data_IF_789662140978
#
_entry.id   IF_789662140978
#
_cell.length_a   1.000
_cell.length_b   1.000
_cell.length_c   1.000
_cell.angle_alpha   90.00
_cell.angle_beta   90.00
_cell.angle_gamma   90.00
#
_symmetry.space_group_name_H-M   'P 1'
#
loop_
_entity.id
_entity.type
_entity.pdbx_description
1 polymer ?
#
# COMPACT_ATOMS: atom_id res chain seq x y z
N UNK A 1 22.69 -10.97 16.52
CA UNK A 1 21.61 -10.70 18.05
C UNK A 1 20.25 -10.80 16.93
N UNK A 2 20.51 -8.98 16.69
CA UNK A 2 19.21 -9.00 16.23
C UNK A 2 18.29 -9.59 15.16
N UNK A 3 18.71 -10.21 14.02
CA UNK A 3 18.35 -10.66 13.50
C UNK A 3 17.74 -12.02 14.00
N UNK A 4 18.22 -12.41 15.24
CA UNK A 4 17.96 -13.27 16.04
C UNK A 4 16.49 -13.31 16.60
N UNK A 5 16.77 -12.46 16.82
CA UNK A 5 14.77 -11.16 17.43
C UNK A 5 14.12 -11.48 16.60
N UNK A 6 14.33 -11.31 15.30
CA UNK A 6 13.19 -10.64 14.14
C UNK A 6 13.00 -12.46 14.19
N UNK A 7 13.57 -13.68 13.98
CA UNK A 7 13.19 -14.80 13.94
C UNK A 7 12.43 -15.18 14.56
N UNK A 8 12.88 -15.17 16.45
CA UNK A 8 11.75 -14.92 16.80
C UNK A 8 10.89 -14.36 17.10
N UNK A 9 10.64 -13.17 16.80
CA UNK A 9 9.24 -12.49 16.54
C UNK A 9 8.45 -12.96 15.39
N UNK A 10 9.31 -13.40 14.02
CA UNK A 10 8.08 -14.23 13.61
C UNK A 10 7.72 -15.61 13.48
N UNK A 11 7.94 -16.24 14.49
CA UNK A 11 7.77 -17.65 15.34
C UNK A 11 6.10 -17.19 16.21
N UNK A 12 6.54 -16.03 16.87
CA UNK A 12 5.76 -15.74 18.10
C UNK A 12 4.89 -15.16 17.85
N UNK A 13 4.32 -14.23 16.12
CA UNK A 13 3.28 -13.93 15.75
C UNK A 13 2.91 -14.52 14.52
N UNK A 14 3.19 -16.04 14.27
CA UNK A 14 2.78 -17.26 13.51
C UNK A 14 3.04 -16.50 12.06
N UNK A 15 3.94 -15.76 11.59
CA UNK A 15 4.10 -15.53 10.21
C UNK A 15 5.00 -16.94 9.58
N UNK A 16 4.59 -16.90 8.66
CA UNK A 16 5.33 -17.81 7.43
C UNK A 16 7.11 -17.61 7.17
N UNK A 17 7.65 -18.33 7.43
CA UNK A 17 8.87 -18.32 6.96
C UNK A 17 9.42 -19.77 6.34
N UNK A 18 10.15 -19.65 4.88
CA UNK A 18 10.80 -20.71 4.45
C UNK A 18 12.17 -21.33 5.02
N UNK A 19 11.71 -22.46 5.38
CA UNK A 19 13.00 -23.04 5.83
C UNK A 19 14.78 -22.82 5.33
N UNK A 20 14.20 -22.87 4.00
CA UNK A 20 15.56 -22.79 2.75
C UNK A 20 16.04 -21.44 2.73
N UNK A 21 15.68 -20.67 3.54
CA UNK A 21 16.08 -19.15 3.46
C UNK A 21 16.91 -18.67 4.15
N UNK A 22 17.87 -17.89 4.46
CA UNK A 22 18.43 -16.97 5.49
C UNK A 22 18.95 -15.82 5.11
N UNK A 23 18.96 -15.13 6.23
CA UNK A 23 19.52 -13.28 6.42
C UNK A 23 21.18 -13.52 6.06
N UNK A 24 21.41 -12.73 5.65
CA UNK A 24 22.90 -12.57 5.29
C UNK A 24 23.55 -10.97 5.08
N UNK A 25 24.98 -10.62 5.04
CA UNK A 25 24.83 -9.96 4.52
C UNK A 25 25.42 -9.73 2.85
N UNK A 26 24.86 -8.43 2.39
CA UNK A 26 24.66 -8.94 0.67
C UNK A 26 26.26 -7.85 0.41
N UNK A 27 26.51 -8.25 -0.79
CA UNK A 27 27.52 -8.07 -1.88
C UNK A 27 27.49 -6.65 -2.00
N UNK A 28 26.20 -6.45 -2.12
CA UNK A 28 25.32 -4.58 -2.16
C UNK A 28 25.39 -3.87 -0.89
N UNK A 29 26.06 -4.42 0.24
CA UNK A 29 25.82 -3.26 0.80
C UNK A 29 24.93 -3.98 2.01
N UNK A 30 24.57 -3.81 3.23
CA UNK A 30 23.80 -4.22 4.38
C UNK A 30 23.55 -5.67 4.48
N UNK A 31 22.00 -6.10 4.49
CA UNK A 31 22.18 -7.39 4.34
C UNK A 31 20.71 -7.65 2.93
N UNK A 32 21.20 -9.24 2.86
CA UNK A 32 19.98 -9.81 1.94
C UNK A 32 19.67 -10.82 2.48
N UNK A 33 18.32 -11.62 1.84
CA UNK A 33 17.95 -13.04 1.64
C UNK A 33 18.56 -14.05 1.12
N UNK A 34 18.90 -15.06 1.11
CA UNK A 34 19.83 -16.23 0.38
C UNK A 34 19.30 -17.23 0.62
N UNK A 35 19.04 -18.05 -0.31
CA UNK A 35 18.30 -19.43 -0.60
C UNK A 35 19.18 -20.31 -0.24
N UNK A 36 18.94 -21.58 0.74
CA UNK A 36 20.33 -22.36 1.68
C UNK A 36 20.09 -23.88 0.72
N UNK A 37 19.12 -23.79 -0.47
CA UNK A 37 18.58 -25.32 -0.97
C UNK A 37 18.03 -24.55 -1.90
N UNK A 38 17.80 -25.33 -3.23
CA UNK A 38 16.94 -24.94 -4.11
C UNK A 38 15.34 -24.27 -4.11
N UNK A 39 14.67 -23.43 -4.38
CA UNK A 39 12.96 -22.84 -4.06
C UNK A 39 12.93 -23.52 -6.17
N UNK A 40 11.23 -23.41 -5.40
CA UNK A 40 11.14 -23.49 -7.18
C UNK A 40 9.56 -22.28 -7.27
N UNK A 41 9.16 -22.51 -8.02
CA UNK A 41 7.89 -20.89 -8.42
C UNK A 41 6.69 -21.56 -7.69
N UNK A 42 6.32 -20.31 -7.38
CA UNK A 42 4.99 -20.31 -6.59
C UNK A 42 5.06 -21.11 -4.97
N UNK A 43 6.33 -21.19 -4.83
CA UNK A 43 6.61 -20.83 -3.12
C UNK A 43 6.65 -20.03 -2.38
N UNK A 44 5.58 -19.85 -1.45
CA UNK A 44 6.03 -18.55 0.07
C UNK A 44 7.08 -18.70 0.53
N UNK A 45 7.77 -17.54 0.42
CA UNK A 45 9.05 -16.97 1.13
C UNK A 45 8.57 -17.00 2.67
N UNK A 46 8.03 -15.62 2.51
CA UNK A 46 7.45 -15.15 3.82
C UNK A 46 5.91 -14.57 3.61
N UNK A 47 5.70 -15.09 4.67
CA UNK A 47 4.05 -14.44 5.40
C UNK A 47 3.61 -14.07 6.19
N UNK A 48 3.40 -12.84 5.90
CA UNK A 48 2.88 -12.44 7.22
C UNK A 48 1.54 -11.88 7.42
N UNK A 49 0.72 -12.06 8.32
CA UNK A 49 -0.82 -11.56 8.88
C UNK A 49 -0.75 -10.60 8.71
N UNK A 50 -1.45 -9.80 8.09
CA UNK A 50 -1.67 -8.14 7.67
C UNK A 50 -1.79 -7.67 9.36
N UNK A 51 -2.90 -7.71 9.83
CA UNK A 51 -2.46 -7.69 11.63
C UNK A 51 -1.35 -7.05 12.04
N UNK A 52 -0.10 -7.98 11.59
CA UNK A 52 1.48 -7.72 12.09
C UNK A 52 2.14 -7.02 10.99
N UNK A 53 1.58 -6.24 10.17
CA UNK A 53 2.16 -5.16 9.60
C UNK A 53 2.09 -3.57 10.19
N UNK A 54 3.06 -3.03 10.10
CA UNK A 54 2.78 -1.90 10.88
C UNK A 54 2.68 -0.44 9.69
N UNK A 55 1.33 0.22 10.24
CA UNK A 55 0.52 1.22 9.55
C UNK A 55 -0.49 2.13 10.56
N UNK A 56 -0.34 3.35 10.25
CA UNK A 56 -1.30 4.14 10.67
C UNK A 56 -2.65 3.32 11.55
N UNK A 57 -3.40 2.42 10.87
CA UNK A 57 -4.22 1.26 11.56
C UNK A 57 -3.99 0.53 12.22
N UNK A 58 -3.02 -0.03 12.29
CA UNK A 58 -2.79 -1.57 13.53
C UNK A 58 -1.73 -0.97 14.19
N UNK A 59 -1.05 0.37 14.37
CA UNK A 59 0.03 0.93 15.37
C UNK A 59 -1.34 1.40 16.83
N UNK A 60 -0.51 1.38 18.19
CA UNK A 60 -1.13 1.75 19.26
C UNK A 60 -1.45 3.16 19.44
N UNK A 61 -1.39 3.96 17.92
CA UNK A 61 -1.75 5.10 18.28
C UNK A 61 -2.62 5.59 17.02
N UNK A 62 -3.22 4.41 16.29
CA UNK A 62 -4.26 4.70 15.44
C UNK A 62 -5.12 5.49 14.96
N UNK A 63 -5.99 6.00 16.69
CA UNK A 63 -7.07 6.88 16.60
C UNK A 63 -6.84 8.27 16.89
N UNK A 64 -5.48 8.61 17.20
CA UNK A 64 -4.77 9.54 16.98
C UNK A 64 -4.42 10.46 15.85
N UNK A 65 -4.20 9.23 15.19
CA UNK A 65 -3.34 9.43 13.60
C UNK A 65 -5.04 9.65 12.90
N UNK A 66 -5.86 9.02 12.74
CA UNK A 66 -7.47 9.28 12.32
C UNK A 66 -7.32 10.38 12.89
N UNK A 67 -8.33 10.99 14.48
CA UNK A 67 -8.13 12.11 14.40
C UNK A 67 -7.16 13.33 13.69
N UNK A 68 -6.08 13.14 13.27
CA UNK A 68 -5.17 14.05 12.67
C UNK A 68 -5.07 14.13 11.48
N UNK A 69 -5.78 12.86 10.84
CA UNK A 69 -6.27 12.78 9.53
C UNK A 69 -4.35 12.46 9.20
N UNK A 70 -4.13 11.89 9.71
CA UNK A 70 -2.25 11.59 9.32
C UNK A 70 -2.23 10.37 8.71
N UNK A 71 -2.11 10.45 7.70
CA UNK A 71 -2.51 9.07 6.35
C UNK A 71 -1.26 8.98 5.38
N UNK A 72 -1.17 8.35 5.00
CA UNK A 72 -0.47 7.70 3.62
C UNK A 72 1.07 7.64 4.50
N UNK A 73 1.82 8.09 3.39
CA UNK A 73 3.74 7.82 4.29
C UNK A 73 4.12 8.79 5.62
N UNK A 74 3.06 10.03 5.45
CA UNK A 74 3.23 11.06 6.63
C UNK A 74 2.58 10.14 8.08
N UNK A 75 2.15 9.29 7.65
CA UNK A 75 1.18 9.11 8.94
C UNK A 75 1.96 7.69 9.55
N UNK A 76 2.36 6.77 8.59
CA UNK A 76 3.64 5.87 8.27
C UNK A 76 4.78 6.18 9.06
N UNK A 77 5.19 7.39 8.72
CA UNK A 77 6.62 7.42 9.41
C UNK A 77 6.17 8.27 10.87
N UNK A 78 5.08 8.50 11.24
CA UNK A 78 4.64 8.96 12.44
C UNK A 78 4.76 7.33 13.87
N UNK A 79 3.67 6.88 13.06
CA UNK A 79 3.18 5.39 13.61
C UNK A 79 4.77 4.79 13.55
N UNK A 80 5.56 4.95 12.96
CA UNK A 80 7.06 4.03 12.73
C UNK A 80 8.05 5.21 14.08
N UNK A 81 7.50 6.25 14.11
CA UNK A 81 8.51 7.26 15.04
C UNK A 81 7.89 6.53 16.34
N UNK A 82 6.77 6.56 16.97
CA UNK A 82 5.79 6.08 18.20
C UNK A 82 6.51 5.15 18.31
N UNK A 83 6.13 3.60 18.01
CA UNK A 83 6.17 2.34 18.23
C UNK A 83 8.15 2.09 18.36
N UNK A 84 8.47 2.56 17.52
CA UNK A 84 10.28 2.53 17.66
C UNK A 84 10.47 3.29 19.19
N UNK A 85 10.34 4.23 19.45
CA UNK A 85 10.21 5.34 20.80
C UNK A 85 9.90 4.31 22.01
N UNK A 86 8.92 3.54 22.14
CA UNK A 86 8.40 2.46 22.95
C UNK A 86 9.96 1.73 23.14
N UNK A 87 10.59 1.29 22.34
CA UNK A 87 11.47 0.26 22.22
C UNK A 87 10.68 -0.94 23.05
N UNK A 88 11.16 -2.08 23.34
CA UNK A 88 10.82 -3.34 24.08
C UNK A 88 9.70 -3.58 24.33
N UNK A 89 8.82 -2.35 24.46
CA UNK A 89 7.45 -2.54 24.44
C UNK A 89 6.17 -2.13 23.74
N UNK A 90 7.02 -1.86 22.15
CA UNK A 90 6.26 -2.15 20.73
C UNK A 90 6.09 -3.31 20.63
N UNK A 91 5.13 -4.16 19.89
CA UNK A 91 4.71 -5.32 19.63
C UNK A 91 5.87 -5.51 18.62
N UNK A 92 6.53 -4.63 17.87
CA UNK A 92 6.95 -4.59 16.73
C UNK A 92 8.50 -4.58 17.02
N UNK A 93 8.55 -4.63 18.24
CA UNK A 93 10.25 -4.29 18.64
C UNK A 93 11.22 -5.35 18.00
N UNK A 94 11.04 -6.48 17.38
CA UNK A 94 11.62 -7.77 17.36
C UNK A 94 12.12 -7.15 15.60
N UNK A 95 11.38 -6.59 15.02
CA UNK A 95 11.76 -5.87 13.93
C UNK A 95 12.05 -4.40 13.72
N UNK A 96 11.16 -3.86 14.46
CA UNK A 96 11.92 -2.36 14.54
C UNK A 96 13.45 -2.32 14.85
N UNK A 97 14.15 -3.14 16.08
CA UNK A 97 15.09 -3.45 16.40
C UNK A 97 16.57 -3.23 15.06
N UNK A 98 16.24 -4.56 14.05
CA UNK A 98 16.28 -4.15 12.62
C UNK A 98 16.81 -3.07 11.92
N UNK A 99 15.94 -2.06 12.34
CA UNK A 99 15.68 -0.85 11.02
C UNK A 99 16.97 -0.43 11.68
N UNK A 100 18.03 0.48 10.91
CA UNK A 100 18.99 1.33 11.34
C UNK A 100 18.35 2.58 10.86
N UNK A 101 18.07 3.39 11.77
CA UNK A 101 17.78 4.76 11.91
C UNK A 101 19.04 6.34 12.40
N UNK A 102 20.23 5.54 12.03
CA UNK A 102 21.17 6.16 12.26
C UNK A 102 22.24 6.24 10.73
N UNK A 103 21.14 6.28 9.65
CA UNK A 103 21.15 6.31 8.12
C UNK A 103 21.80 7.64 8.04
N UNK A 104 22.54 8.10 7.65
CA UNK A 104 22.96 9.54 6.62
C UNK A 104 21.91 9.92 5.86
N UNK A 105 21.08 10.89 6.49
CA UNK A 105 19.94 11.45 5.16
C UNK A 105 20.83 12.03 4.08
N UNK A 106 22.06 11.89 4.00
CA UNK A 106 22.95 11.97 2.83
C UNK A 106 23.11 10.86 2.00
N UNK A 107 22.56 9.22 2.10
CA UNK A 107 21.88 8.76 1.00
C UNK A 107 21.11 9.14 0.21
N UNK A 108 19.93 10.33 0.50
CA UNK A 108 19.27 11.11 -0.41
C UNK A 108 19.66 12.32 -1.12
N UNK A 109 19.26 12.37 -2.17
CA UNK A 109 20.22 14.04 -2.83
C UNK A 109 19.63 14.83 -1.90
N UNK A 110 18.00 14.82 -1.98
CA UNK A 110 17.38 16.14 -1.51
C UNK A 110 17.92 16.40 -0.01
N UNK A 111 18.92 15.67 0.70
CA UNK A 111 19.62 16.02 2.07
C UNK A 111 21.16 16.36 1.42
N UNK A 112 21.58 16.68 0.61
CA UNK A 112 23.11 17.00 -0.13
C UNK A 112 23.02 18.36 0.19
N UNK A 113 24.11 18.45 0.31
CA UNK A 113 24.76 20.43 0.28
C UNK A 113 24.01 21.08 -1.37
N UNK A 114 23.97 21.91 -1.56
CA UNK A 114 23.65 22.54 -2.63
C UNK A 114 24.57 22.55 -3.45
N UNK A 115 25.86 22.65 -3.19
CA UNK A 115 26.86 21.86 -4.42
C UNK A 115 26.54 20.74 -4.58
N UNK A 116 26.27 19.79 -3.44
CA UNK A 116 26.28 17.97 -4.53
C UNK A 116 24.80 18.02 -5.17
N UNK A 117 23.71 18.90 -5.00
CA UNK A 117 22.31 18.91 -5.57
C UNK A 117 22.56 19.54 -7.01
N UNK A 118 23.79 20.22 -7.22
CA UNK A 118 24.21 21.04 -8.26
C UNK A 118 24.94 19.50 -9.53
N UNK A 119 24.99 18.61 -9.06
CA UNK A 119 25.90 16.95 -9.91
C UNK A 119 24.65 16.81 -10.59
N UNK A 120 23.35 16.98 -10.20
CA UNK A 120 22.09 16.25 -10.59
C UNK A 120 21.31 17.53 -11.54
N UNK A 121 21.79 18.34 -11.72
CA UNK A 121 21.18 19.69 -12.37
C UNK A 121 20.79 18.58 -14.32
N UNK A 122 19.56 18.59 -14.78
CA UNK A 122 19.18 18.56 -15.93
C UNK A 122 19.16 16.56 -15.90
N UNK A 123 19.07 16.61 -14.82
CA UNK A 123 18.67 14.52 -15.09
C UNK A 123 17.10 14.59 -14.09
N UNK A 124 16.54 13.79 -14.39
CA UNK A 124 15.16 13.18 -14.10
C UNK A 124 14.96 13.88 -12.74
N UNK A 125 15.67 13.29 -11.47
CA UNK A 125 15.18 13.70 -10.53
C UNK A 125 14.82 15.18 -10.00
N UNK A 126 15.55 15.92 -10.76
CA UNK A 126 15.36 17.42 -10.78
C UNK A 126 14.09 18.08 -10.84
N UNK A 127 13.47 17.23 -12.57
CA UNK A 127 12.65 17.82 -13.35
C UNK A 127 11.31 17.33 -12.38
N UNK A 128 11.33 16.14 -11.46
CA UNK A 128 10.36 15.11 -10.43
C UNK A 128 10.54 15.99 -9.24
N UNK A 129 10.82 17.04 -9.10
CA UNK A 129 11.02 17.63 -7.30
C UNK A 129 11.66 16.89 -6.45
N UNK A 130 12.58 15.52 -6.67
CA UNK A 130 13.46 14.97 -5.98
C UNK A 130 14.57 15.37 -4.96
N UNK A 131 14.98 16.36 -5.26
CA UNK A 131 15.62 16.96 -4.55
C UNK A 131 15.11 18.02 -3.38
N UNK A 132 13.68 18.42 -3.60
CA UNK A 132 13.29 19.52 -2.60
C UNK A 132 12.71 18.97 -1.31
N UNK A 133 12.74 19.57 -0.41
CA UNK A 133 12.99 19.74 1.08
C UNK A 133 11.73 20.46 1.51
N UNK A 134 11.55 21.85 1.25
CA UNK A 134 10.38 22.58 1.64
C UNK A 134 8.73 21.72 1.79
N UNK A 135 8.32 20.67 1.40
CA UNK A 135 7.49 20.32 1.47
C UNK A 135 7.18 19.62 3.18
N UNK A 136 8.45 18.73 2.87
CA UNK A 136 9.11 18.02 4.23
C UNK A 136 9.07 19.12 5.34
N UNK A 137 10.20 20.14 5.55
CA UNK A 137 9.61 20.86 6.30
C UNK A 137 8.46 21.66 6.65
N UNK A 138 7.54 22.11 5.77
CA UNK A 138 6.28 22.63 5.87
C UNK A 138 5.47 22.03 6.68
N UNK A 139 5.54 20.57 6.23
CA UNK A 139 4.79 19.64 6.76
C UNK A 139 4.93 19.41 8.28
N UNK A 140 6.65 18.74 8.24
CA UNK A 140 6.83 18.67 9.57
C UNK A 140 6.50 19.82 10.57
N UNK A 141 6.72 21.47 9.69
CA UNK A 141 5.47 22.64 11.36
C UNK A 141 4.95 22.72 11.21
N UNK A 142 3.96 22.28 10.26
CA UNK A 142 2.61 22.67 10.02
C UNK A 142 1.79 21.54 10.86
N UNK A 143 2.27 19.98 10.90
CA UNK A 143 1.34 19.23 11.29
C UNK A 143 2.23 18.22 12.26
N UNK A 144 2.99 17.70 11.95
CA UNK A 144 3.67 17.00 12.89
C UNK A 144 4.15 17.28 13.89
N UNK A 145 4.89 18.50 13.86
CA UNK A 145 5.84 19.35 15.41
C UNK A 145 4.52 19.51 16.21
N UNK A 146 3.19 20.34 15.61
CA UNK A 146 1.75 20.64 16.34
C UNK A 146 1.69 19.21 17.35
N UNK A 147 1.68 17.51 16.14
CA UNK A 147 0.74 16.54 16.51
C UNK A 147 1.85 16.20 18.03
N UNK A 148 2.99 16.50 17.50
CA UNK A 148 3.86 15.69 18.75
C UNK A 148 3.78 16.66 20.26
N UNK A 149 3.65 18.40 19.74
CA UNK A 149 3.85 19.27 20.90
C UNK A 149 2.24 18.85 21.66
N UNK A 150 1.22 18.66 21.40
CA UNK A 150 -0.20 18.76 21.96
C UNK A 150 -0.13 17.26 22.18
N UNK A 151 0.34 15.85 22.34
CA UNK A 151 0.01 14.64 22.76
C UNK A 151 1.77 13.89 23.16
N UNK A 152 2.34 14.92 23.44
CA UNK A 152 3.73 14.19 24.11
C UNK A 152 3.62 13.00 25.21
N UNK A 153 2.64 13.16 26.34
CA UNK A 153 2.72 12.98 27.08
C UNK A 153 1.89 11.38 26.51
N UNK A 154 1.21 11.00 25.77
CA UNK A 154 0.17 9.82 25.57
C UNK A 154 1.13 8.99 24.55
N UNK A 155 2.29 10.03 23.62
CA UNK A 155 3.20 9.36 23.11
C UNK A 155 4.53 8.96 23.83
N UNK A 156 4.69 9.09 25.43
CA UNK A 156 5.16 8.64 25.96
C UNK A 156 6.59 9.22 26.03
N UNK A 157 6.32 10.41 25.58
CA UNK A 157 7.44 11.45 26.34
C UNK A 157 7.73 11.81 27.68
N UNK A 158 8.57 12.42 28.22
CA UNK A 158 8.62 13.33 29.15
C UNK A 158 8.06 14.45 29.30
N UNK A 159 8.55 15.15 28.35
CA UNK A 159 7.78 16.66 28.17
C UNK A 159 8.53 16.91 26.40
N UNK A 160 7.74 18.47 26.40
CA UNK A 160 7.95 19.13 24.82
C UNK A 160 8.89 19.29 24.65
N UNK A 161 10.22 19.21 25.48
CA UNK A 161 11.70 19.46 25.14
C UNK A 161 12.32 18.27 24.57
N UNK A 162 11.84 16.74 24.82
CA UNK A 162 12.38 15.54 24.15
C UNK A 162 11.70 15.33 23.19
N UNK A 163 10.77 15.86 22.41
CA UNK A 163 9.94 15.13 21.32
C UNK A 163 10.48 15.14 20.14
N UNK A 164 10.24 14.51 19.30
CA UNK A 164 11.05 14.47 17.92
C UNK A 164 11.65 15.64 17.31
N UNK A 165 12.96 15.83 16.97
CA UNK A 165 12.93 17.14 16.04
C UNK A 165 13.13 17.06 14.75
N UNK A 166 12.86 17.36 14.25
CA UNK A 166 12.53 17.77 12.32
C UNK A 166 13.89 16.83 11.89
N UNK A 167 15.28 16.77 12.02
CA UNK A 167 16.05 15.74 11.67
C UNK A 167 15.74 14.21 11.83
N UNK A 168 15.18 14.08 12.84
CA UNK A 168 14.71 12.60 13.35
C UNK A 168 13.32 12.14 12.73
N UNK A 169 13.09 13.37 12.30
CA UNK A 169 11.34 13.15 11.21
C UNK A 169 11.75 12.30 10.04
N UNK A 170 13.13 13.49 9.56
CA UNK A 170 13.37 12.92 8.17
C UNK A 170 14.23 11.49 8.24
N UNK A 171 15.37 11.32 9.02
CA UNK A 171 15.87 9.59 9.30
C UNK A 171 14.97 8.84 9.39
N UNK A 172 13.55 9.26 9.82
CA UNK A 172 12.55 8.19 9.85
C UNK A 172 11.93 8.21 8.64
N UNK A 173 11.42 9.12 7.86
CA UNK A 173 11.27 9.11 6.85
C UNK A 173 11.80 8.49 5.84
N UNK A 174 13.34 8.49 5.60
CA UNK A 174 13.92 7.77 4.67
C UNK A 174 14.09 6.15 4.99
N UNK A 175 13.91 5.90 6.57
CA UNK A 175 14.30 4.47 7.11
C UNK A 175 12.48 3.82 6.45
N UNK A 176 11.43 4.53 6.60
CA UNK A 176 10.11 4.02 6.12
C UNK A 176 10.06 3.96 4.22
N UNK A 177 10.60 5.03 4.08
CA UNK A 177 10.19 5.34 2.75
C UNK A 177 10.95 4.34 1.49
N UNK A 178 12.25 3.85 1.70
CA UNK A 178 12.90 2.72 1.71
C UNK A 178 12.16 1.28 1.94
N UNK A 179 11.39 0.99 2.53
CA UNK A 179 11.02 -0.44 3.05
C UNK A 179 9.19 -0.39 3.33
N UNK A 180 8.31 0.63 2.86
CA UNK A 180 6.72 0.56 2.91
C UNK A 180 6.56 -0.29 1.40
N UNK A 181 5.14 -0.77 1.79
CA UNK A 181 4.76 -1.33 0.63
C UNK A 181 3.02 -1.34 0.96
N UNK A 182 2.87 -1.21 -0.51
CA UNK A 182 1.37 -1.20 -0.11
C UNK A 182 0.54 -2.55 -0.28
N UNK A 183 -0.30 -2.38 0.90
CA UNK A 183 -0.99 -3.65 1.28
C UNK A 183 -2.24 -3.83 0.67
N UNK A 184 -3.52 -3.02 1.17
CA UNK A 184 -4.73 -3.00 0.32
C UNK A 184 -5.40 -1.82 0.77
N UNK A 185 -6.74 -1.45 -0.01
CA UNK A 185 -7.29 -0.32 0.45
C UNK A 185 -7.58 0.16 1.92
N UNK A 186 -7.74 -0.24 2.85
CA UNK A 186 -8.13 0.00 4.25
C UNK A 186 -6.60 0.37 5.11
N UNK A 187 -5.57 -0.45 4.70
CA UNK A 187 -4.08 -0.43 5.78
C UNK A 187 -3.44 0.87 4.66
N UNK A 188 -3.90 0.72 3.21
CA UNK A 188 -2.61 1.54 2.59
C UNK A 188 -0.80 1.11 2.49
N UNK A 189 -0.19 2.20 2.59
CA UNK A 189 1.24 2.37 3.20
C UNK A 189 1.31 1.47 4.41
N UNK A 190 2.50 0.03 4.27
CA UNK A 190 2.73 -0.24 5.44
C UNK A 190 4.00 -0.87 5.51
N UNK A 191 4.61 -0.91 6.94
CA UNK A 191 5.87 -1.38 7.01
C UNK A 191 5.70 -2.92 7.21
N UNK A 192 5.80 -4.21 5.89
CA UNK A 192 5.82 -5.25 6.24
C UNK A 192 7.22 -5.79 6.84
N UNK A 193 7.06 -6.64 8.26
CA UNK A 193 8.16 -7.20 8.93
C UNK A 193 8.40 -7.93 7.87
N UNK A 194 10.08 -8.05 7.25
CA UNK A 194 10.96 -8.70 6.69
C UNK A 194 10.68 -8.75 4.78
N UNK A 195 9.82 -8.39 4.66
CA UNK A 195 9.68 -8.45 2.95
C UNK A 195 10.45 -7.29 2.84
N UNK A 196 10.86 -6.29 3.21
CA UNK A 196 11.82 -5.35 3.13
C UNK A 196 13.65 -5.99 3.30
N UNK A 197 13.79 -6.67 3.34
CA UNK A 197 15.20 -7.58 3.21
C UNK A 197 15.55 -8.33 2.20
N UNK A 198 14.09 -8.38 0.98
CA UNK A 198 14.44 -8.95 -0.15
C UNK A 198 14.68 -7.67 -1.08
N UNK A 199 16.34 -7.51 -1.73
CA UNK A 199 16.58 -6.55 -2.19
C UNK A 199 16.07 -6.58 -3.52
N UNK A 200 16.06 -4.97 -4.02
CA UNK A 200 15.91 -4.82 -5.56
C UNK A 200 17.07 -5.39 -6.29
N UNK A 201 16.44 -5.84 -7.96
CA UNK A 201 17.11 -6.36 -9.05
C UNK A 201 15.99 -5.69 -10.15
N UNK A 202 16.30 -5.54 -11.35
CA UNK A 202 15.52 -5.40 -12.61
C UNK A 202 15.04 -6.88 -13.29
N UNK A 203 16.25 -7.98 -12.42
CA UNK A 203 15.54 -9.64 -12.64
C UNK A 203 15.25 -9.91 -11.08
N UNK A 204 13.87 -9.61 -10.80
CA UNK A 204 13.33 -10.01 -9.86
C UNK A 204 12.89 -11.81 -9.80
N UNK A 205 12.66 -12.39 -8.81
CA UNK A 205 13.25 -13.71 -8.28
C UNK A 205 12.08 -13.97 -7.07
N UNK A 206 11.26 -13.17 -6.86
CA UNK A 206 10.43 -13.43 -5.87
C UNK A 206 9.35 -11.84 -5.97
N UNK A 207 8.07 -11.69 -5.79
CA UNK A 207 7.54 -10.57 -5.93
C UNK A 207 6.55 -10.61 -4.82
N UNK A 208 5.63 -9.76 -4.13
CA UNK A 208 4.71 -9.21 -3.34
C UNK A 208 3.37 -9.29 -3.42
N UNK A 209 2.56 -10.35 -2.69
CA UNK A 209 1.31 -10.98 -3.33
C UNK A 209 0.19 -10.38 -1.97
N UNK A 210 -0.47 -10.05 -1.99
CA UNK A 210 -1.73 -9.29 -0.79
C UNK A 210 -2.16 -9.30 -1.36
N UNK A 211 -3.74 -9.43 -0.78
CA UNK A 211 -5.53 -9.01 -1.20
C UNK A 211 -5.63 -7.77 -0.96
N UNK A 212 -5.69 -6.87 -2.38
CA UNK A 212 -5.70 -5.75 -1.88
C UNK A 212 -7.12 -5.04 -2.16
N UNK A 213 -7.84 -5.86 -2.10
CA UNK A 213 -9.76 -6.07 -2.58
C UNK A 213 -10.51 -6.15 -1.13
N UNK A 214 -10.25 -5.10 -0.42
CA UNK A 214 -11.14 -4.96 1.16
C UNK A 214 -11.57 -3.81 1.19
N UNK A 215 -12.76 -3.92 2.20
CA UNK A 215 -13.08 -2.97 2.30
C UNK A 215 -12.54 -1.79 2.97
N UNK A 216 -12.44 -0.49 2.63
CA UNK A 216 -11.81 0.76 3.35
C UNK A 216 -11.92 1.10 4.40
N UNK A 217 -12.96 0.66 5.04
CA UNK A 217 -13.24 1.44 6.52
C UNK A 217 -13.29 0.21 7.18
N UNK A 218 -13.36 -0.83 6.88
CA UNK A 218 -13.24 -1.89 8.14
C UNK A 218 -12.04 -2.99 7.68
N UNK A 219 -11.78 -2.91 6.58
CA UNK A 219 -10.65 -4.17 5.83
C UNK A 219 -10.64 -5.50 6.06
N UNK A 220 -12.11 -5.91 6.14
CA UNK A 220 -12.72 -6.92 6.42
C UNK A 220 -13.08 -6.82 4.68
N UNK A 221 -13.06 -8.43 3.83
CA UNK A 221 -13.41 -8.98 3.04
C UNK A 221 -15.52 -9.30 3.07
N UNK A 222 -16.13 -8.74 1.98
CA UNK A 222 -17.15 -8.82 1.85
C UNK A 222 -18.80 -8.70 3.81
N UNK A 223 -18.41 -7.26 3.68
CA UNK A 223 -18.88 -6.55 4.94
C UNK A 223 -20.18 -5.66 4.60
N UNK A 224 -21.18 -5.35 5.77
CA UNK A 224 -22.22 -4.43 5.12
C UNK A 224 -21.85 -3.26 4.49
N UNK A 225 -20.58 -2.55 4.82
CA UNK A 225 -20.36 -1.03 3.90
C UNK A 225 -20.14 -1.47 2.60
N UNK A 226 -19.47 -2.94 2.22
CA UNK A 226 -19.68 -2.73 0.57
C UNK A 226 -20.90 -3.15 0.12
N UNK A 227 -22.10 -3.50 0.92
CA UNK A 227 -23.14 -3.53 0.13
C UNK A 227 -24.07 -2.33 0.51
N UNK A 228 -23.71 -0.83 1.60
CA UNK A 228 -24.02 0.32 1.04
C UNK A 228 -23.29 0.86 0.28
N UNK A 229 -21.87 0.45 -0.50
CA UNK A 229 -21.19 1.45 -1.26
C UNK A 229 -22.24 0.91 -2.69
N UNK A 230 -22.17 -0.35 -2.79
CA UNK A 230 -22.88 -0.95 -4.14
C UNK A 230 -24.48 -0.12 -4.22
N UNK A 231 -25.03 -0.45 -2.90
CA UNK A 231 -26.61 0.35 -3.15
C UNK A 231 -26.56 2.03 -3.55
N UNK A 232 -25.41 2.56 -2.83
CA UNK A 232 -24.94 4.12 -3.25
C UNK A 232 -25.02 3.80 -5.05
N UNK A 233 -24.34 3.37 -5.24
CA UNK A 233 -23.69 3.31 -6.72
C UNK A 233 -24.68 3.39 -7.62
N UNK A 234 -25.60 2.09 -7.14
CA UNK A 234 -27.10 1.44 -7.97
C UNK A 234 -28.10 2.87 -7.75
N UNK A 235 -28.31 3.58 -6.67
CA UNK A 235 -28.77 4.75 -6.84
C UNK A 235 -28.26 5.94 -7.74
N UNK A 236 -26.77 6.16 -7.56
CA UNK A 236 -26.56 6.88 -8.56
C UNK A 236 -26.44 6.72 -9.96
N UNK A 237 -26.65 6.00 -10.80
CA UNK A 237 -26.93 5.12 -11.53
C UNK A 237 -28.40 5.48 -12.51
N UNK A 238 -29.75 4.62 -11.04
CA UNK A 238 -30.65 5.55 -11.46
C UNK A 238 -30.77 6.64 -12.04
N UNK A 239 -30.59 8.11 -11.07
CA UNK A 239 -30.47 9.52 -11.54
C UNK A 239 -29.92 9.24 -12.26
N UNK A 240 -28.61 9.45 -13.32
CA UNK A 240 -28.11 9.15 -14.20
C UNK A 240 -28.98 8.44 -15.32
N UNK A 241 -29.62 7.44 -15.27
CA UNK A 241 -30.60 6.79 -16.57
C UNK A 241 -31.62 7.98 -17.40
N UNK A 242 -32.38 8.87 -15.88
CA UNK A 242 -33.41 9.70 -15.33
C UNK A 242 -33.00 11.15 -16.27
N UNK A 243 -31.65 11.70 -16.36
CA UNK A 243 -31.07 12.32 -16.51
C UNK A 243 -30.83 12.44 -18.22
N UNK A 244 -30.55 11.89 -18.88
CA UNK A 244 -30.17 11.27 -20.60
C UNK A 244 -31.98 11.56 -21.06
N UNK A 245 -32.79 11.51 -20.84
CA UNK A 245 -33.74 12.09 -21.72
C UNK A 245 -34.52 13.37 -21.93
N UNK A 246 -33.86 14.81 -21.77
CA UNK A 246 -34.02 15.94 -22.93
C UNK A 246 -33.16 16.54 -22.81
N UNK A 247 -32.82 15.93 -24.69
CA UNK A 247 -32.22 17.45 -25.52
C UNK A 247 -33.01 16.44 -26.97
N UNK A 248 -34.01 17.43 -27.15
CA UNK A 248 -34.24 17.43 -28.34
C UNK A 248 -35.59 18.61 -28.83
N UNK A 249 -34.86 19.29 -29.55
CA UNK A 249 -35.87 20.33 -30.17
C UNK A 249 -36.38 21.30 -29.76
N UNK A 250 -36.28 22.67 -30.31
CA UNK A 250 -36.90 24.22 -29.88
C UNK A 250 -37.65 24.25 -31.51
N UNK A 251 -39.00 24.73 -30.64
CA UNK A 251 -40.26 26.02 -31.32
C UNK A 251 -40.64 26.40 -30.37
N UNK A 252 -41.23 27.65 -30.62
CA UNK A 252 -42.43 28.86 -29.87
C UNK A 252 -43.46 28.46 -30.70
N UNK A 253 -44.55 29.02 -30.09
CA UNK A 253 -45.74 28.79 -30.08
C UNK A 253 -46.90 29.65 -30.76
N UNK A 254 -47.85 29.03 -31.28
CA UNK A 254 -49.15 29.67 -31.72
C UNK A 254 -50.77 28.98 -31.46
N UNK A 255 -51.45 29.84 -30.43
CA UNK A 255 -52.93 29.78 -30.53
C UNK A 255 -53.96 28.53 -30.71
N UNK A 256 -54.76 28.48 -29.47
CA UNK A 256 -55.59 28.61 -29.53
C UNK A 256 -57.11 27.05 -29.67
N UNK A 257 -57.58 26.91 -28.63
CA UNK A 257 -58.81 26.09 -28.55
C UNK A 257 -58.98 24.28 -27.96
N UNK A 258 -59.94 24.63 -27.35
CA UNK A 258 -61.17 23.98 -26.76
C UNK A 258 -61.40 22.15 -26.59
N UNK A 259 -61.59 22.29 -25.39
CA UNK A 259 -62.80 21.00 -25.08
C UNK A 259 -62.51 19.45 -25.93
N UNK A 260 -62.44 18.23 -24.59
CA UNK A 260 -63.02 17.23 -24.44
C UNK A 260 -62.74 16.36 -23.74
N UNK A 261 -62.80 15.61 -22.52
CA UNK A 261 -63.58 14.38 -21.61
C UNK A 261 -63.43 13.55 -22.21
N UNK A 262 -62.76 12.46 -21.18
CA UNK A 262 -62.81 10.49 -20.59
C UNK A 262 -62.41 9.63 -21.80
N UNK A 263 -61.42 8.97 -21.43
CA UNK A 263 -62.32 7.93 -20.97
C UNK A 263 -61.36 6.99 -20.56
N UNK A 264 -61.58 5.87 -19.56
CA UNK A 264 -60.61 5.03 -19.04
C UNK A 264 -60.02 3.21 -19.59
N UNK A 265 -59.28 3.29 -18.97
CA UNK A 265 -59.56 1.38 -19.79
C UNK A 265 -58.52 0.77 -18.22
N UNK A 266 -58.47 0.30 -17.32
CA UNK A 266 -58.14 -1.09 -16.32
C UNK A 266 -57.17 -2.19 -16.80
N UNK A 267 -56.41 -2.45 -16.57
CA UNK A 267 -55.85 -4.17 -16.74
C UNK A 267 -55.54 -4.58 -15.15
N UNK A 268 -55.97 -4.89 -14.56
CA UNK A 268 -55.22 -5.82 -13.52
C UNK A 268 -55.33 -7.39 -14.43
N UNK A 269 -54.35 -7.90 -13.55
CA UNK A 269 -53.92 -9.89 -13.80
C UNK A 269 -53.04 -10.29 -13.34
N UNK A 270 -54.07 -10.77 -11.80
CA UNK A 270 -53.42 -11.77 -10.99
C UNK A 270 -52.73 -13.02 -11.63
N UNK A 271 -52.47 -13.85 -10.65
CA UNK A 271 -52.45 -15.48 -10.09
C UNK A 271 -51.50 -16.24 -11.39
N UNK A 272 -50.29 -16.90 -11.05
CA UNK A 272 -51.05 -18.20 -10.53
C UNK A 272 -49.39 -19.03 -10.00
N UNK A 273 -50.10 -19.91 -8.46
CA UNK A 273 -49.11 -20.48 -7.67
C UNK A 273 -49.12 -21.72 -8.28
N UNK A 274 -48.25 -22.62 -8.13
CA UNK A 274 -48.35 -24.07 -8.09
C UNK A 274 -47.21 -24.53 -7.43
N UNK A 275 -47.45 -25.72 -6.81
CA UNK A 275 -46.68 -26.20 -5.84
C UNK A 275 -46.71 -27.89 -6.29
N UNK A 276 -45.92 -28.75 -6.25
CA UNK A 276 -45.64 -30.19 -5.90
C UNK A 276 -44.75 -30.62 -5.60
N UNK A 277 -45.15 -31.36 -4.37
CA UNK A 277 -44.52 -32.42 -3.21
C UNK A 277 -43.78 -33.85 -4.07
N UNK A 278 -43.06 -33.95 -4.05
CA UNK A 278 -43.10 -35.76 -3.74
C UNK A 278 -41.85 -36.32 -3.07
N UNK A 279 -42.26 -36.73 -2.05
CA UNK A 279 -41.55 -38.13 -1.31
C UNK A 279 -41.63 -39.33 -1.72
N UNK A 280 -40.23 -39.88 -1.77
CA UNK A 280 -40.52 -41.33 -1.21
C UNK A 280 -38.73 -42.23 -1.25
N UNK A 281 -38.11 -42.34 -0.50
CA UNK A 281 -37.31 -43.67 0.25
C UNK A 281 -36.39 -44.33 -1.27
N UNK A 282 -35.14 -44.42 -0.33
CA UNK A 282 -34.73 -45.79 0.52
C UNK A 282 -33.39 -45.82 0.83
N UNK A 283 -33.25 -46.48 1.27
CA UNK A 283 -31.63 -46.56 2.44
C UNK A 283 -30.59 -47.21 1.98
N UNK A 284 -29.73 -46.97 2.15
CA UNK A 284 -28.30 -47.61 2.11
C UNK A 284 -27.20 -47.04 2.76
N UNK A 285 -26.94 -48.16 4.33
CA UNK A 285 -26.05 -47.98 4.44
C UNK A 285 -24.97 -48.32 4.07
N UNK A 286 -23.63 -47.59 4.13
CA UNK A 286 -22.15 -47.90 3.78
C UNK A 286 -21.48 -47.38 4.67
N UNK A 287 -20.39 -48.51 5.00
CA UNK A 287 -19.35 -48.08 6.45
C UNK A 287 -18.60 -47.03 6.12
N UNK A 288 -18.98 -45.86 7.27
CA UNK A 288 -17.56 -44.81 7.51
C UNK A 288 -16.65 -45.42 7.88
N UNK A 289 -15.65 -45.91 7.52
CA UNK A 289 -14.51 -45.93 8.01
C UNK A 289 -13.26 -44.69 8.18
N UNK A 290 -13.05 -44.50 9.37
CA UNK A 290 -12.07 -43.10 9.81
C UNK A 290 -11.53 -42.75 8.49
N UNK A 291 -11.50 -41.72 7.98
CA UNK A 291 -11.09 -41.05 7.24
C UNK A 291 -10.62 -39.72 8.25
N UNK A 292 -9.69 -39.60 9.31
CA UNK A 292 -9.34 -38.64 9.78
C UNK A 292 -9.29 -37.30 8.76
N UNK A 293 -10.38 -36.54 8.18
CA UNK A 293 -10.38 -35.29 7.46
C UNK A 293 -10.09 -34.44 8.57
N UNK A 294 -8.79 -33.99 8.44
CA UNK A 294 -8.06 -32.47 8.57
C UNK A 294 -8.64 -31.87 7.75
N UNK A 295 -9.88 -31.51 7.42
CA UNK A 295 -10.21 -30.34 6.74
C UNK A 295 -9.50 -29.20 7.74
N UNK A 296 -8.54 -29.26 7.42
CA UNK A 296 -7.72 -27.79 7.48
C UNK A 296 -8.56 -26.83 6.59
N UNK A 297 -9.79 -26.10 6.88
CA UNK A 297 -10.22 -25.70 6.48
C UNK A 297 -8.85 -24.33 6.41
N UNK A 298 -8.45 -23.93 4.96
CA UNK A 298 -7.10 -23.52 4.69
C UNK A 298 -7.84 -21.99 4.69
N UNK A 299 -8.77 -21.47 5.22
CA UNK A 299 -9.10 -20.20 5.36
C UNK A 299 -7.77 -19.29 4.97
N UNK A 300 -8.32 -18.81 4.22
CA UNK A 300 -7.03 -17.81 3.63
C UNK A 300 -6.60 -17.20 4.28
N UNK A 301 -4.86 -17.18 4.37
CA UNK A 301 -4.74 -16.18 6.06
C UNK A 301 -4.60 -14.47 5.17
N UNK A 302 -5.78 -13.85 5.54
CA UNK A 302 -5.45 -12.52 5.20
C UNK A 302 -3.67 -12.25 5.82
N UNK A 303 -2.81 -11.89 4.42
CA UNK A 303 -1.80 -11.67 4.54
C UNK A 303 -1.19 -11.25 3.41
N UNK A 304 0.22 -10.98 3.87
CA UNK A 304 1.47 -10.60 2.96
C UNK A 304 2.55 -11.24 2.63
N UNK A 305 2.33 -11.95 1.33
CA UNK A 305 3.28 -12.38 0.76
C UNK A 305 4.68 -12.31 -0.12
N UNK A 306 5.84 -13.05 0.50
CA UNK A 306 6.66 -13.07 -0.34
C UNK A 306 6.61 -14.93 -1.28
N UNK A 307 6.29 -14.78 -2.77
CA UNK A 307 6.56 -15.57 -3.37
C UNK A 307 7.86 -15.80 -4.69
N UNK A 308 7.81 -16.72 -4.57
CA UNK A 308 8.65 -16.87 -5.63
C UNK A 308 7.87 -17.06 -7.43
N UNK A 309 8.49 -15.91 -7.89
CA UNK A 309 7.63 -15.51 -9.19
C UNK A 309 8.86 -16.73 -10.46
N UNK A 310 9.76 -16.77 -10.56
CA UNK A 310 10.59 -17.67 -10.96
C UNK A 310 10.51 -19.07 -11.15
N UNK A 311 10.97 -19.90 -12.13
CA UNK A 311 10.51 -21.64 -12.08
C UNK A 311 11.26 -22.14 -11.15
N UNK A 312 12.64 -21.60 -10.52
CA UNK A 312 13.58 -22.10 -9.93
C UNK A 312 14.48 -21.34 -9.39
N UNK A 313 14.97 -20.82 -8.37
CA UNK A 313 16.08 -20.26 -7.48
C UNK A 313 16.89 -21.49 -6.96
N UNK A 314 18.41 -20.97 -7.75
CA UNK A 314 19.43 -21.71 -6.91
C UNK A 314 20.29 -21.80 -5.56
N UNK A 315 20.84 -22.80 -4.84
CA UNK A 315 21.42 -22.95 -3.60
C UNK A 315 22.41 -21.75 -3.71
N UNK A 316 22.48 -21.02 -2.45
CA UNK A 316 23.51 -20.12 -2.83
C UNK A 316 23.45 -18.48 -3.08
N UNK A 317 22.45 -18.85 -4.20
CA UNK A 317 22.23 -16.99 -4.45
C UNK A 317 21.29 -16.28 -3.52
N UNK A 318 21.30 -14.94 -3.20
CA UNK A 318 20.73 -13.96 -2.75
C UNK A 318 19.33 -13.95 -3.72
N UNK A 319 18.21 -13.58 -3.21
CA UNK A 319 17.02 -13.46 -3.38
C UNK A 319 16.65 -11.98 -3.77
N UNK A 320 16.18 -11.71 -4.88
CA UNK A 320 15.68 -10.27 -5.21
C UNK A 320 14.56 -10.47 -5.30
N UNK A 321 13.95 -9.02 -5.24
CA UNK A 321 12.43 -8.84 -5.55
C UNK A 321 12.46 -7.96 -6.42
N UNK A 322 11.33 -6.94 -6.89
CA UNK A 322 11.52 -5.77 -7.47
C UNK A 322 11.01 -4.40 -6.47
N UNK A 323 11.41 -3.35 -6.50
CA UNK A 323 10.44 -1.95 -6.26
C UNK A 323 9.71 -1.16 -7.02
N UNK A 324 9.19 -2.44 -8.38
CA UNK A 324 8.57 -1.37 -9.33
C UNK A 324 9.64 -1.30 -10.58
N UNK A 325 8.92 -1.21 -11.47
CA UNK A 325 9.39 -0.27 -12.97
C UNK A 325 10.11 0.91 -12.79
N UNK A 326 10.85 1.27 -12.21
CA UNK A 326 11.24 2.83 -11.54
C UNK A 326 12.33 2.99 -12.37
N UNK A 327 12.47 4.45 -12.95
CA UNK A 327 13.66 4.82 -13.25
C UNK A 327 14.39 5.60 -12.45
N UNK A 328 16.04 5.66 -12.46
CA UNK A 328 17.03 6.06 -11.57
C UNK A 328 16.58 7.06 -10.88
N UNK A 329 16.09 8.18 -11.53
CA UNK A 329 15.60 9.34 -10.65
C UNK A 329 14.94 9.22 -9.34
N UNK A 330 13.64 7.99 -9.70
CA UNK A 330 13.06 7.95 -8.99
C UNK A 330 13.68 6.58 -7.53
N UNK A 331 14.19 5.87 -8.28
CA UNK A 331 15.08 5.10 -7.19
C UNK A 331 16.00 5.85 -6.42
N UNK A 332 16.52 6.73 -6.83
CA UNK A 332 17.75 7.95 -6.44
C UNK A 332 17.32 8.52 -5.47
N UNK A 333 15.62 9.26 -5.83
CA UNK A 333 15.27 10.19 -5.23
C UNK A 333 14.18 9.38 -3.39
N UNK A 334 13.85 7.99 -3.54
CA UNK A 334 13.25 6.69 -2.45
C UNK A 334 14.64 6.52 -1.95
N UNK A 335 15.45 5.61 -2.48
CA UNK A 335 16.69 4.52 -1.87
C UNK A 335 17.59 4.85 -1.99
N UNK A 336 18.19 5.95 -2.49
CA UNK A 336 19.50 6.13 -2.61
C UNK A 336 20.53 5.89 -3.06
N UNK A 337 19.91 5.05 -4.47
CA UNK A 337 20.81 4.14 -5.24
C UNK A 337 20.36 4.43 -6.72
N UNK A 338 21.45 3.60 -7.62
CA UNK A 338 21.05 4.05 -9.06
C UNK A 338 21.63 2.54 -9.03
N UNK A 339 20.92 2.15 -10.87
CA UNK A 339 21.54 1.21 -11.52
C UNK A 339 21.69 1.17 -12.84
N UNK A 340 23.18 0.43 -12.83
CA UNK A 340 24.20 0.87 -14.20
C UNK A 340 23.35 0.55 -15.57
N UNK A 341 22.63 -0.16 -15.85
CA UNK A 341 22.00 -0.82 -16.72
C UNK A 341 20.48 -0.84 -16.47
N UNK A 342 20.12 -0.06 -16.13
CA UNK A 342 18.12 0.03 -15.64
C UNK A 342 17.34 -0.17 -17.13
N UNK A 343 16.61 -1.15 -17.35
CA UNK A 343 15.75 -1.60 -18.54
C UNK A 343 14.38 -0.10 -18.70
N UNK A 344 14.04 0.22 -17.42
CA UNK A 344 13.01 1.37 -17.42
C UNK A 344 13.25 2.89 -16.92
N UNK A 345 14.82 2.95 -17.25
CA UNK A 345 15.18 4.51 -17.10
C UNK A 345 14.30 5.04 -18.20
N UNK A 346 14.32 6.47 -17.91
CA UNK A 346 13.10 7.49 -18.66
C UNK A 346 13.31 8.72 -18.55
N UNK A 347 13.71 9.62 -19.54
CA UNK A 347 14.24 10.72 -19.85
C UNK A 347 12.66 12.37 -20.18
N UNK A 348 12.31 12.67 -19.11
CA UNK A 348 11.55 13.65 -19.19
C UNK A 348 12.11 15.40 -20.16
N UNK A 349 11.69 15.34 -21.26
CA UNK A 349 11.45 16.81 -22.69
C UNK A 349 10.58 17.61 -21.83
N UNK A 350 10.20 18.00 -20.36
CA UNK A 350 9.14 18.87 -20.14
C UNK A 350 9.57 20.37 -20.27
N UNK A 351 11.36 20.72 -19.93
CA UNK A 351 11.77 21.50 -19.59
C UNK A 351 11.97 22.03 -21.16
N UNK A 352 12.80 21.27 -22.12
CA UNK A 352 12.73 21.85 -23.86
C UNK A 352 11.26 22.15 -24.45
N UNK A 353 10.53 21.29 -23.76
CA UNK A 353 8.85 21.43 -24.88
C UNK A 353 8.35 22.57 -24.00
N UNK A 354 8.70 23.45 -22.70
CA UNK A 354 8.10 24.64 -22.24
C UNK A 354 9.02 25.53 -23.42
N UNK A 355 10.50 25.52 -22.99
CA UNK A 355 11.44 26.50 -23.52
C UNK A 355 10.92 26.72 -25.51
N UNK A 356 10.80 25.68 -25.89
CA UNK A 356 10.17 25.57 -27.58
C UNK A 356 9.24 26.33 -27.83
N UNK A 357 7.54 26.26 -26.58
CA UNK A 357 6.82 26.59 -26.78
C UNK A 357 6.97 28.36 -26.45
N UNK A 358 7.04 28.63 -25.47
CA UNK A 358 7.82 30.13 -24.71
C UNK A 358 8.79 30.46 -26.37
N UNK A 359 9.61 30.08 -26.98
CA UNK A 359 10.39 30.66 -27.90
C UNK A 359 9.88 30.85 -29.31
N UNK A 360 8.55 30.00 -29.30
CA UNK A 360 7.64 29.71 -30.58
C UNK A 360 6.39 30.47 -30.31
N UNK A 361 5.97 31.17 -29.25
CA UNK A 361 4.75 31.67 -28.58
C UNK A 361 3.65 30.63 -29.03
N UNK A 362 3.57 29.29 -28.84
CA UNK A 362 3.09 28.14 -28.63
C UNK A 362 1.82 27.99 -27.29
N UNK A 363 1.65 29.10 -26.25
CA UNK A 363 1.71 28.82 -24.97
C UNK A 363 -0.34 28.28 -24.90
N UNK A 364 -0.95 28.46 -25.89
CA UNK A 364 -2.47 27.95 -26.11
C UNK A 364 -2.50 26.52 -26.51
N UNK A 365 -1.07 25.92 -26.49
CA UNK A 365 -1.16 24.14 -26.83
C UNK A 365 -0.70 23.55 -25.86
N UNK A 366 -0.11 23.89 -24.66
CA UNK A 366 0.12 23.60 -23.41
C UNK A 366 -0.99 23.15 -22.51
N UNK A 367 -2.42 22.68 -23.26
CA UNK A 367 -3.52 22.22 -23.12
C UNK A 367 -3.46 20.99 -22.07
#
# INVERSE_FOLDING_TARGET
>A
EKYSTLKQWFVDNKCGIHPYIEIKTSPLGGVGVFATKPLIGNTPLLSVPKEYTLCPTTCGISNLLEEYELTGMIGLTVAFMFEKNLGKKSPWWGYLNTVNTELSTESLPRFWTKEQQEWLKGTEIVTMGGLDEDEIKQTFSTFILPFFQQNFSLLGYESIEVIPTYEEYCKSLVAVSSRAFEVDAYRGLALVPGACLFNHSDSEQVHFETNEDVCDLCGADGCEHDLERLRLQEGELSEKEDEEEVEGELTEPNTDDEDSEEDVSENEWEDDEDMVDDEDSEADDFDSENDDDDDDDEEEKDACDIVVSVPRISTGSEIFNTYGEENNGILLSRYGFALIDNQHESVSLVEQVIDFVEENNLQSRLK
#
